data_IF_496855081130
#
_entry.id   IF_496855081130
#
_cell.length_a   1.000
_cell.length_b   1.000
_cell.length_c   1.000
_cell.angle_alpha   90.00
_cell.angle_beta   90.00
_cell.angle_gamma   90.00
#
_symmetry.space_group_name_H-M   'P 1'
#
loop_
_entity.id
_entity.type
_entity.pdbx_description
1 polymer ?
#
# COMPACT_ATOMS: atom_id res chain seq x y z
N UNK A 1 18.96 4.75 -11.20
CA UNK A 1 18.12 5.26 -10.39
C UNK A 1 16.82 3.99 -10.05
N UNK A 2 16.57 4.12 -8.81
CA UNK A 2 15.20 3.69 -8.10
C UNK A 2 14.10 3.56 -8.91
N UNK A 3 13.70 2.38 -9.05
CA UNK A 3 12.36 1.93 -9.70
C UNK A 3 11.25 1.30 -8.78
N UNK A 4 10.57 1.10 -8.34
CA UNK A 4 9.24 0.02 -7.81
C UNK A 4 8.06 0.37 -8.30
N UNK A 5 6.66 -0.84 -8.68
CA UNK A 5 5.57 -0.79 -8.80
C UNK A 5 5.35 -0.06 -7.34
N UNK A 6 4.34 0.91 -6.77
CA UNK A 6 3.19 0.85 -5.63
C UNK A 6 2.03 1.05 -6.31
N UNK A 7 0.96 0.89 -5.52
CA UNK A 7 -0.72 0.90 -5.58
C UNK A 7 -0.86 0.77 -6.89
N UNK A 8 -0.30 -0.12 -7.76
CA UNK A 8 -0.90 -0.59 -8.91
C UNK A 8 -0.11 0.76 -10.11
N UNK A 9 0.71 1.39 -9.80
CA UNK A 9 1.70 1.89 -10.49
C UNK A 9 3.13 2.30 -10.86
N UNK A 10 3.81 2.56 -11.60
CA UNK A 10 4.74 2.22 -11.84
C UNK A 10 5.64 3.40 -11.38
N UNK A 11 7.16 3.63 -10.38
CA UNK A 11 7.31 4.94 -9.82
C UNK A 11 8.83 4.82 -10.69
N UNK A 12 9.01 6.01 -11.19
CA UNK A 12 10.72 5.99 -11.61
C UNK A 12 11.63 7.03 -11.00
N UNK A 13 12.04 6.97 -10.23
CA UNK A 13 13.57 8.16 -10.16
C UNK A 13 14.48 8.30 -11.29
N UNK A 14 14.66 9.88 -11.26
CA UNK A 14 15.67 10.29 -11.97
C UNK A 14 16.63 11.17 -11.64
N UNK A 15 17.88 11.11 -12.98
CA UNK A 15 18.96 11.93 -12.58
C UNK A 15 18.98 13.00 -13.82
N UNK A 16 19.17 13.98 -13.71
CA UNK A 16 20.49 14.95 -12.58
C UNK A 16 19.73 15.44 -11.34
N UNK A 17 18.21 15.16 -11.94
CA UNK A 17 17.18 16.05 -10.43
C UNK A 17 16.70 15.66 -9.27
N UNK A 18 16.83 14.19 -9.11
CA UNK A 18 16.20 13.71 -7.71
C UNK A 18 14.51 13.39 -7.87
N UNK A 19 14.01 13.83 -9.44
CA UNK A 19 12.45 14.11 -9.41
C UNK A 19 12.05 12.42 -9.65
N UNK A 20 11.07 11.88 -9.11
CA UNK A 20 10.10 10.91 -9.45
C UNK A 20 8.62 11.25 -10.15
N UNK A 21 8.69 10.13 -11.26
CA UNK A 21 7.65 10.19 -12.07
C UNK A 21 6.82 8.81 -11.88
N UNK A 22 5.32 8.94 -11.77
CA UNK A 22 4.72 7.72 -12.07
C UNK A 22 3.94 7.52 -13.25
N UNK A 23 4.39 6.21 -13.70
CA UNK A 23 3.79 6.21 -15.13
C UNK A 23 2.51 5.70 -15.16
N UNK A 24 1.23 6.59 -16.08
CA UNK A 24 0.23 6.61 -16.02
C UNK A 24 -0.67 6.04 -17.53
N UNK A 25 0.18 5.46 -18.24
CA UNK A 25 -0.32 4.16 -19.36
C UNK A 25 0.61 4.96 -20.55
N UNK A 26 0.39 4.21 -21.06
CA UNK A 26 0.94 4.63 -22.85
C UNK A 26 2.02 5.16 -23.25
N UNK A 27 2.55 6.88 -23.42
CA UNK A 27 3.51 7.08 -23.44
C UNK A 27 3.76 8.61 -21.82
N UNK A 28 2.69 8.36 -21.58
CA UNK A 28 2.06 9.44 -19.90
C UNK A 28 3.13 9.19 -18.72
N UNK A 29 3.79 10.30 -18.25
CA UNK A 29 4.07 10.36 -16.80
C UNK A 29 3.97 11.29 -16.34
N UNK A 30 3.58 11.34 -14.87
CA UNK A 30 3.13 12.71 -13.86
C UNK A 30 4.68 12.55 -13.00
N UNK A 31 5.17 13.90 -12.64
CA UNK A 31 5.91 14.02 -11.76
C UNK A 31 5.32 13.69 -10.41
N UNK A 32 5.36 13.35 -9.39
CA UNK A 32 5.57 13.25 -8.15
C UNK A 32 6.38 14.02 -7.13
N UNK A 33 7.54 14.64 -7.94
CA UNK A 33 8.24 16.16 -7.22
C UNK A 33 9.18 15.54 -7.37
N UNK A 34 10.26 16.75 -6.86
CA UNK A 34 11.49 17.00 -6.69
C UNK A 34 11.88 16.18 -4.78
N UNK A 35 12.47 15.28 -5.15
CA UNK A 35 13.07 14.90 -3.69
C UNK A 35 14.20 15.47 -3.05
N UNK A 36 15.49 16.48 -4.11
CA UNK A 36 16.71 16.69 -3.44
C UNK A 36 16.49 18.08 -3.64
N UNK A 37 16.36 18.69 -3.13
CA UNK A 37 16.94 20.53 -3.53
C UNK A 37 18.26 20.74 -2.70
N UNK A 38 19.00 20.16 -2.39
CA UNK A 38 20.74 20.37 -2.57
C UNK A 38 20.92 21.49 -3.25
N UNK A 39 21.55 22.66 -2.80
CA UNK A 39 21.90 23.96 -3.72
C UNK A 39 23.55 23.09 -4.13
N UNK A 40 23.82 23.70 -5.45
CA UNK A 40 25.32 23.84 -6.33
C UNK A 40 25.75 22.61 -6.18
N UNK A 41 25.22 21.83 -6.44
CA UNK A 41 24.74 19.84 -7.08
C UNK A 41 24.46 20.17 -8.70
N UNK A 42 25.06 19.72 -8.82
CA UNK A 42 24.66 19.53 -10.68
C UNK A 42 24.43 17.96 -10.82
N UNK A 43 24.28 17.12 -9.52
CA UNK A 43 23.71 15.72 -10.24
C UNK A 43 22.90 15.28 -8.69
N UNK A 44 21.65 15.76 -9.10
CA UNK A 44 21.37 14.64 -7.73
C UNK A 44 20.24 13.31 -8.17
N UNK A 45 20.03 12.84 -7.47
CA UNK A 45 19.43 11.13 -7.66
C UNK A 45 18.65 10.68 -6.49
N UNK A 46 17.14 10.14 -7.12
CA UNK A 46 16.05 9.64 -6.80
C UNK A 46 16.95 7.82 -7.06
N UNK A 47 17.73 7.42 -6.14
CA UNK A 47 18.31 6.24 -5.98
C UNK A 47 17.86 5.08 -5.73
N UNK A 48 17.29 5.02 -4.41
CA UNK A 48 16.68 3.49 -3.88
C UNK A 48 15.19 3.73 -3.90
N UNK A 49 14.43 2.90 -4.05
CA UNK A 49 13.01 2.97 -3.57
C UNK A 49 12.70 1.09 -3.17
N UNK A 50 11.73 1.30 -2.06
CA UNK A 50 11.15 0.23 -1.20
C UNK A 50 9.82 0.99 -0.34
N UNK A 51 9.15 -0.44 -1.06
CA UNK A 51 7.72 -0.19 -0.15
C UNK A 51 7.87 -1.23 1.04
N UNK A 52 7.31 0.33 2.05
CA UNK A 52 7.54 -0.52 3.87
C UNK A 52 5.91 0.34 4.21
N UNK A 53 5.56 -0.25 5.06
CA UNK A 53 4.57 -0.01 6.19
C UNK A 53 3.29 1.08 4.92
N UNK A 54 2.85 0.11 3.69
CA UNK A 54 1.97 0.61 2.75
C UNK A 54 2.23 2.16 2.09
N UNK A 55 3.56 2.10 2.30
CA UNK A 55 4.68 3.85 1.59
C UNK A 55 5.62 3.37 0.65
N UNK A 56 5.60 4.69 0.11
CA UNK A 56 6.81 4.11 -1.13
C UNK A 56 8.08 5.00 -0.06
N UNK A 57 9.40 4.12 0.02
CA UNK A 57 10.42 5.61 0.25
C UNK A 57 11.24 5.25 -0.63
N UNK A 58 11.39 6.32 -0.67
CA UNK A 58 13.02 6.48 -1.78
C UNK A 58 13.96 7.43 -0.86
N UNK A 59 15.16 6.58 -1.42
CA UNK A 59 16.54 7.68 -0.83
C UNK A 59 17.41 8.35 -1.66
N UNK A 60 17.23 9.30 -1.42
CA UNK A 60 18.43 10.43 -2.41
C UNK A 60 20.07 10.77 -1.97
N UNK A 61 20.65 11.45 -3.28
CA UNK A 61 21.87 11.88 -2.76
C UNK A 61 21.50 12.61 -3.37
N UNK A 62 22.51 14.07 -3.12
CA UNK A 62 23.66 13.81 -2.30
C UNK A 62 23.30 13.95 -0.81
N UNK A 63 22.02 14.41 -0.46
CA UNK A 63 21.48 14.98 0.76
C UNK A 63 21.77 13.82 1.49
N UNK A 64 21.57 12.41 1.21
CA UNK A 64 21.39 11.26 2.26
C UNK A 64 20.04 10.78 2.80
N UNK A 65 18.92 11.90 2.31
CA UNK A 65 17.72 11.67 3.08
C UNK A 65 16.90 10.57 2.36
N UNK A 66 15.64 9.98 2.99
CA UNK A 66 15.11 9.22 3.09
C UNK A 66 13.54 9.72 3.11
N UNK A 67 12.87 9.84 1.89
CA UNK A 67 11.59 10.40 2.01
C UNK A 67 10.32 9.20 1.38
N UNK A 68 9.30 9.55 1.69
CA UNK A 68 8.29 8.77 1.83
C UNK A 68 6.86 9.22 0.75
N UNK A 69 6.63 8.40 0.16
CA UNK A 69 4.99 9.12 -0.61
C UNK A 69 3.63 7.70 -0.40
N UNK A 70 2.71 8.28 0.04
CA UNK A 70 1.62 7.53 0.46
C UNK A 70 0.67 7.88 -0.43
N UNK A 71 0.53 7.29 -1.66
CA UNK A 71 -0.64 7.35 -2.61
C UNK A 71 -1.73 5.97 -2.38
N UNK A 72 -2.78 6.55 -1.92
CA UNK A 72 -3.93 5.79 -1.30
C UNK A 72 -3.99 5.41 -0.10
N UNK A 73 -4.31 5.01 0.98
CA UNK A 73 -4.67 4.37 1.82
C UNK A 73 -4.34 2.92 1.85
N UNK A 74 -3.25 2.53 3.02
CA UNK A 74 -3.06 0.88 3.15
C UNK A 74 -2.95 1.09 4.45
N UNK A 75 -3.65 -0.82 4.97
CA UNK A 75 -3.17 -1.13 6.33
C UNK A 75 -2.41 -2.36 6.25
N UNK A 76 -0.97 -2.35 6.24
CA UNK A 76 -0.21 -3.53 5.92
C UNK A 76 0.32 -4.76 7.36
N UNK A 77 0.40 -5.85 6.99
CA UNK A 77 1.27 -6.53 8.69
C UNK A 77 2.24 -7.00 7.61
N UNK A 78 3.59 -6.02 8.01
CA UNK A 78 4.92 -6.12 7.20
C UNK A 78 5.63 -7.79 7.92
N UNK A 79 4.51 -8.47 8.33
CA UNK A 79 5.64 -9.79 8.90
C UNK A 79 5.02 -10.99 8.90
N UNK A 80 5.11 -11.66 8.52
CA UNK A 80 5.57 -13.25 8.46
C UNK A 80 4.10 -13.85 9.48
N UNK A 81 2.93 -14.13 8.59
CA UNK A 81 2.00 -15.23 9.52
C UNK A 81 2.61 -16.49 9.93
N UNK A 82 2.41 -17.29 11.13
CA UNK A 82 3.03 -18.63 11.74
C UNK A 82 2.04 -19.76 10.71
N UNK A 83 2.57 -20.62 10.82
CA UNK A 83 2.11 -21.62 10.13
C UNK A 83 0.48 -22.00 10.57
N UNK A 84 -0.27 -22.33 9.74
CA UNK A 84 -1.75 -22.60 10.09
C UNK A 84 -2.38 -21.93 9.48
N UNK A 85 -3.87 -22.13 9.70
CA UNK A 85 -5.34 -21.29 9.96
C UNK A 85 -5.05 -19.98 10.68
N UNK A 86 -5.36 -19.26 9.56
CA UNK A 86 -5.02 -17.41 10.04
C UNK A 86 -6.77 -16.68 9.70
N UNK A 87 -7.77 -16.15 10.73
CA UNK A 87 -8.46 -15.34 10.29
C UNK A 87 -8.23 -13.57 10.45
N UNK A 88 -8.47 -13.30 9.16
CA UNK A 88 -7.94 -12.05 8.47
C UNK A 88 -9.38 -11.50 8.31
N UNK A 89 -9.59 -9.94 8.36
CA UNK A 89 -10.71 -9.14 8.44
C UNK A 89 -9.58 -7.65 7.90
N UNK A 90 -9.92 -7.13 7.16
CA UNK A 90 -9.76 -5.88 6.68
C UNK A 90 -11.33 -4.68 6.23
N UNK A 91 -11.10 -4.03 7.46
CA UNK A 91 -12.42 -2.87 7.49
C UNK A 91 -11.97 -2.32 7.56
N UNK A 92 -13.14 -1.01 6.08
CA UNK A 92 -13.14 0.20 6.42
C UNK A 92 -14.51 1.01 7.08
N UNK A 93 -14.11 2.04 7.57
CA UNK A 93 -15.10 2.23 8.82
C UNK A 93 -14.94 3.96 8.09
N UNK A 94 -15.76 4.57 7.62
CA UNK A 94 -15.86 6.19 8.07
C UNK A 94 -14.58 6.04 6.99
N UNK A 95 -13.71 7.23 7.42
CA UNK A 95 -12.45 7.74 6.93
C UNK A 95 -10.93 7.21 7.66
N UNK A 96 -11.24 5.78 7.97
CA UNK A 96 -9.79 4.92 8.50
C UNK A 96 -9.86 3.32 7.91
N UNK A 97 -8.95 2.71 7.46
CA UNK A 97 -8.60 1.58 7.01
C UNK A 97 -8.33 0.50 8.36
N UNK A 98 -8.64 -0.53 8.80
CA UNK A 98 -8.30 -1.68 9.83
C UNK A 98 -7.80 -2.69 9.16
N UNK A 99 -6.99 -3.56 9.62
CA UNK A 99 -6.54 -5.08 9.52
C UNK A 99 -6.64 -5.62 10.76
N UNK A 100 -7.33 -6.65 11.50
CA UNK A 100 -7.38 -7.58 12.24
C UNK A 100 -6.57 -9.04 11.74
N UNK A 101 -6.20 -9.57 12.80
CA UNK A 101 -5.50 -10.93 12.79
C UNK A 101 -6.20 -11.68 13.37
N UNK A 102 -6.79 -12.99 13.54
CA UNK A 102 -7.52 -13.64 14.76
C UNK A 102 -8.01 -12.50 15.77
N UNK A 103 -8.85 -11.90 15.17
CA UNK A 103 -9.83 -11.02 16.02
C UNK A 103 -8.92 -10.14 16.44
N UNK A 104 -7.77 -9.91 16.82
CA UNK A 104 -6.99 -8.74 16.95
C UNK A 104 -6.61 -7.96 16.10
N UNK A 105 -7.01 -6.06 15.82
CA UNK A 105 -6.59 -5.20 15.13
C UNK A 105 -4.64 -5.31 15.41
N UNK A 106 -3.81 -5.15 13.99
CA UNK A 106 -2.92 -4.97 13.72
C UNK A 106 -2.48 -4.04 13.46
N UNK A 107 -3.34 -3.26 12.94
CA UNK A 107 -3.13 -1.98 12.25
C UNK A 107 -3.84 -1.02 11.61
N UNK A 108 -3.71 0.21 11.82
CA UNK A 108 -4.88 1.36 11.20
C UNK A 108 -4.30 2.04 10.61
N UNK A 109 -5.14 2.53 9.41
CA UNK A 109 -4.89 3.69 8.66
C UNK A 109 -4.89 4.96 9.47
N UNK A 110 -3.81 6.19 8.71
CA UNK A 110 -4.40 7.86 9.25
C UNK A 110 -5.94 8.07 8.88
N UNK A 111 -6.38 9.23 9.11
CA UNK A 111 -7.41 9.98 8.62
C UNK A 111 -7.30 9.82 7.37
N UNK A 112 -8.71 10.06 6.44
CA UNK A 112 -8.57 9.77 5.34
C UNK A 112 -9.96 10.51 4.63
N UNK A 113 -9.62 11.51 3.73
CA UNK A 113 -11.67 12.15 3.00
C UNK A 113 -11.93 10.54 2.03
N UNK A 114 -12.84 10.18 2.66
CA UNK A 114 -14.05 8.77 2.22
C UNK A 114 -14.49 9.15 0.63
N UNK A 115 -14.15 10.13 0.37
CA UNK A 115 -15.21 10.50 -1.23
C UNK A 115 -13.72 10.45 -1.89
N UNK A 116 -12.50 10.95 -1.55
CA UNK A 116 -11.57 10.23 -2.43
C UNK A 116 -11.30 9.15 -3.17
N UNK A 117 -11.71 8.49 -2.09
CA UNK A 117 -11.37 6.80 -2.11
C UNK A 117 -12.97 6.08 -2.52
N UNK A 118 -13.75 6.49 -3.52
CA UNK A 118 -14.59 5.38 -4.21
C UNK A 118 -14.14 4.09 -4.65
N UNK A 119 -15.22 3.20 -3.75
CA UNK A 119 -14.88 1.91 -3.84
C UNK A 119 -15.33 1.04 -5.32
N UNK A 120 -16.41 2.02 -5.91
CA UNK A 120 -17.20 1.83 -6.87
C UNK A 120 -16.43 1.28 -8.47
N UNK A 121 -16.29 0.18 -8.81
CA UNK A 121 -15.52 -0.05 -9.81
C UNK A 121 -15.81 -1.22 -11.08
N UNK A 122 -16.12 -1.13 -12.55
CA UNK A 122 -16.32 -1.68 -13.21
C UNK A 122 -14.84 -2.97 -13.51
N UNK A 123 -14.19 -2.68 -12.29
CA UNK A 123 -13.24 -3.57 -12.77
C UNK A 123 -13.20 -5.13 -12.14
N UNK A 124 -12.32 -6.05 -12.08
CA UNK A 124 -12.42 -7.20 -11.95
C UNK A 124 -12.16 -7.00 -10.05
N UNK A 125 -12.62 -7.95 -9.20
CA UNK A 125 -12.07 -8.03 -7.84
C UNK A 125 -11.00 -9.17 -7.83
N UNK A 126 -9.46 -9.12 -7.58
CA UNK A 126 -8.74 -9.58 -7.60
C UNK A 126 -8.76 -10.44 -6.10
N UNK A 127 -8.54 -12.00 -5.84
CA UNK A 127 -8.48 -12.18 -4.38
C UNK A 127 -7.07 -13.11 -5.10
N UNK A 128 -6.11 -13.20 -3.71
CA UNK A 128 -4.98 -13.84 -3.84
C UNK A 128 -3.96 -13.76 -5.24
N UNK A 129 -3.93 -12.30 -5.85
CA UNK A 129 -3.14 -11.92 -6.54
C UNK A 129 -3.30 -10.53 -6.35
N UNK A 130 -1.29 -10.00 -6.22
CA UNK A 130 -1.16 -8.97 -5.76
C UNK A 130 -0.32 -8.24 -7.09
N UNK A 131 0.20 -7.10 -6.41
CA UNK A 131 0.98 -5.90 -7.43
C UNK A 131 2.48 -6.37 -7.69
N UNK A 132 2.61 -7.53 -6.82
CA UNK A 132 4.01 -7.57 -6.26
C UNK A 132 4.11 -9.30 -6.30
N UNK A 133 3.15 -10.27 -5.89
CA UNK A 133 3.51 -11.57 -6.64
C UNK A 133 2.22 -12.41 -6.14
N UNK A 134 1.49 -13.54 -6.64
CA UNK A 134 0.67 -14.61 -5.85
C UNK A 134 0.76 -14.82 -4.61
N UNK A 135 -0.41 -15.16 -3.65
CA UNK A 135 -0.46 -15.77 -2.94
C UNK A 135 -0.25 -17.16 -2.76
N UNK A 136 0.56 -17.35 -2.25
CA UNK A 136 1.03 -18.96 -1.85
C UNK A 136 0.87 -19.39 -0.62
N UNK A 137 -0.41 -19.98 -0.42
CA UNK A 137 -1.16 -20.51 0.24
C UNK A 137 -2.80 -20.66 0.07
N UNK A 138 -3.19 -21.68 1.45
CA UNK A 138 -4.40 -22.00 1.48
C UNK A 138 -5.56 -20.75 1.64
N UNK A 139 -6.69 -20.56 1.04
CA UNK A 139 -7.73 -19.89 1.28
C UNK A 139 -9.52 -20.27 1.09
N UNK A 140 -10.04 -19.62 2.66
CA UNK A 140 -11.00 -20.54 3.15
C UNK A 140 -12.30 -19.12 3.85
N UNK A 141 -13.58 -19.60 3.43
CA UNK A 141 -14.63 -18.84 3.81
C UNK A 141 -14.27 -17.75 3.74
N UNK A 142 -14.02 -16.79 2.47
CA UNK A 142 -13.76 -15.33 1.66
C UNK A 142 -15.26 -14.88 1.98
N UNK A 143 -15.61 -13.62 2.67
CA UNK A 143 -16.60 -13.21 3.02
C UNK A 143 -16.48 -11.33 2.42
N UNK A 144 -17.24 -10.87 1.85
CA UNK A 144 -17.46 -9.39 1.64
C UNK A 144 -18.68 -8.75 2.19
N UNK A 145 -18.73 -7.83 3.02
CA UNK A 145 -19.79 -7.02 3.16
C UNK A 145 -19.67 -5.74 3.17
N UNK A 146 -21.45 -5.11 3.09
CA UNK A 146 -22.11 -3.92 2.35
C UNK A 146 -21.21 -2.82 3.49
N UNK A 147 -20.98 -3.21 4.39
CA UNK A 147 -20.67 -2.50 6.15
C UNK A 147 -19.62 -2.76 6.47
N UNK A 148 -18.80 -1.85 7.70
CA UNK A 148 -18.12 -2.17 8.67
C UNK A 148 -18.59 -3.36 9.54
N UNK A 149 -17.83 -4.41 9.66
CA UNK A 149 -17.98 -4.99 10.86
C UNK A 149 -17.85 -4.46 12.30
N UNK A 150 -18.38 -4.72 13.49
CA UNK A 150 -17.96 -4.49 14.58
C UNK A 150 -17.00 -5.50 15.07
N UNK A 151 -16.28 -5.25 16.40
CA UNK A 151 -15.29 -6.25 16.84
C UNK A 151 -16.05 -7.69 17.31
N UNK A 152 -16.97 -7.37 17.59
CA UNK A 152 -18.07 -9.46 18.18
C UNK A 152 -18.21 -9.65 16.71
N UNK A 153 -19.13 -8.69 15.47
CA UNK A 153 -19.31 -9.92 14.60
C UNK A 153 -17.81 -10.39 13.90
N UNK A 154 -16.71 -9.88 13.76
CA UNK A 154 -15.18 -10.01 13.65
C UNK A 154 -15.20 -11.49 14.38
N UNK A 155 -15.08 -11.04 15.55
CA UNK A 155 -15.04 -12.75 16.58
C UNK A 155 -16.12 -13.90 16.15
N UNK A 156 -17.43 -13.57 16.12
CA UNK A 156 -18.17 -14.35 15.45
C UNK A 156 -18.28 -15.36 14.18
N UNK A 157 -17.79 -14.55 13.50
CA UNK A 157 -17.48 -14.80 12.24
C UNK A 157 -15.89 -15.92 12.06
N UNK A 158 -15.14 -15.57 12.81
CA UNK A 158 -14.21 -16.27 13.08
C UNK A 158 -13.82 -17.51 13.79
N UNK A 159 -14.93 -17.69 14.74
CA UNK A 159 -15.82 -19.10 15.62
C UNK A 159 -16.68 -19.77 14.59
N UNK A 160 -17.27 -19.11 13.55
CA UNK A 160 -17.84 -19.62 13.30
C UNK A 160 -16.70 -20.69 11.48
N UNK A 161 -15.97 -20.00 10.99
CA UNK A 161 -15.07 -20.72 9.94
C UNK A 161 -13.98 -21.71 10.67
N UNK A 162 -13.95 -22.01 11.63
CA UNK A 162 -13.17 -23.34 12.58
C UNK A 162 -13.61 -24.55 12.44
#
# INVERSE_FOLDING_TARGET
MGMAVYNGKLYAGTLPFADVYRYDGGSKWTTTGRLDNTPDVRYRRAWSMAVFEGKLFCGVLPSGHVLSLEAGKSVTYDRALSSGWHHLAAIRKGNRLRLSIDGKRVAESSRFDPAAFNLSTEGPLKIGLGQHDFFNGEMKDVRIYRRALSRSEINDVRRAGR
#
